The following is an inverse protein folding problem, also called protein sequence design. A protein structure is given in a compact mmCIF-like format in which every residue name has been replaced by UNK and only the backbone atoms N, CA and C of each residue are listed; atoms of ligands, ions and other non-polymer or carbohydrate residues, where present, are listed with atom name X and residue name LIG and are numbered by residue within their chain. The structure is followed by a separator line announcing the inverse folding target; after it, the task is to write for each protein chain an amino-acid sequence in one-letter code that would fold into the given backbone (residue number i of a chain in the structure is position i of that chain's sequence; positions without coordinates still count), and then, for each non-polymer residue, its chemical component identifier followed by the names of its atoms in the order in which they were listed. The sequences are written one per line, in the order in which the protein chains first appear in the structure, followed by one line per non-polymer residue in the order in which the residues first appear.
data_IF_973214692837
#
_entry.id   IF_973214692837
#
_cell.length_a   1.000
_cell.length_b   1.000
_cell.length_c   1.000
_cell.angle_alpha   90.00
_cell.angle_beta   90.00
_cell.angle_gamma   90.00
#
_symmetry.space_group_name_H-M   'P 1'
#
loop_
_entity.id
_entity.type
_entity.pdbx_description
1 polymer ?
#
# COMPACT_ATOMS: atom_id res chain seq x y z
N UNK A 1 -23.04 -4.80 18.25
CA UNK A 1 -23.16 -4.29 16.79
C UNK A 1 -22.08 -5.14 16.20
N UNK A 2 -21.30 -6.09 16.08
CA UNK A 2 -20.37 -6.42 16.26
C UNK A 2 -19.92 -7.35 15.13
N UNK A 3 -19.64 -6.51 13.77
CA UNK A 3 -18.56 -7.05 12.86
C UNK A 3 -18.79 -5.97 11.63
N UNK A 4 -19.04 -4.87 11.38
CA UNK A 4 -18.91 -4.54 10.27
C UNK A 4 -17.16 -3.39 10.53
N UNK A 5 -16.67 -3.28 10.87
CA UNK A 5 -15.33 -2.65 11.34
C UNK A 5 -14.25 -3.28 10.60
N UNK A 6 -14.34 -4.70 11.28
CA UNK A 6 -13.28 -5.49 10.87
C UNK A 6 -13.25 -5.65 8.99
N UNK A 7 -13.86 -6.07 8.26
CA UNK A 7 -14.31 -6.34 7.42
C UNK A 7 -13.97 -5.18 6.25
N UNK A 8 -14.36 -4.19 6.70
CA UNK A 8 -14.03 -2.22 5.86
C UNK A 8 -12.66 -1.98 6.04
N UNK A 9 -12.31 -2.39 6.89
CA UNK A 9 -10.73 -1.56 7.62
C UNK A 9 -9.68 -3.19 6.81
N UNK A 10 -10.07 -4.64 6.46
CA UNK A 10 -9.49 -5.83 6.25
C UNK A 10 -9.71 -5.27 4.84
N UNK A 11 -10.75 -4.73 4.28
CA UNK A 11 -11.24 -4.61 2.82
C UNK A 11 -9.92 -3.77 1.90
N UNK A 12 -10.14 -2.47 3.01
CA UNK A 12 -9.29 -1.54 2.46
C UNK A 12 -7.83 -1.73 2.49
N UNK A 13 -7.14 -2.69 3.61
CA UNK A 13 -5.76 -2.46 3.84
C UNK A 13 -5.20 -3.88 2.79
N UNK A 14 -6.48 -5.00 2.19
CA UNK A 14 -6.40 -5.64 0.91
C UNK A 14 -6.33 -5.06 -0.11
N UNK A 15 -7.02 -4.19 -0.55
CA UNK A 15 -7.07 -3.60 -1.76
C UNK A 15 -6.17 -2.60 -1.98
N UNK A 16 -5.35 -1.91 -0.97
CA UNK A 16 -4.24 -1.60 -1.39
C UNK A 16 -2.65 -2.10 -1.36
N UNK A 17 -3.18 -3.76 -0.31
CA UNK A 17 -1.89 -4.70 -0.33
C UNK A 17 -1.60 -4.78 -1.87
N UNK A 18 -2.65 -5.91 -2.53
CA UNK A 18 -2.93 -6.00 -3.84
C UNK A 18 -1.58 -5.08 -4.97
N UNK A 19 -2.42 -4.11 -5.53
CA UNK A 19 -1.09 -3.05 -6.11
C UNK A 19 0.20 -2.83 -5.57
N UNK A 20 0.16 -2.92 -4.48
CA UNK A 20 1.67 -2.97 -3.55
C UNK A 20 2.60 -4.28 -4.34
N UNK A 21 1.82 -5.53 -4.41
CA UNK A 21 2.21 -6.77 -4.66
C UNK A 21 2.73 -6.66 -6.25
N UNK A 22 1.25 -6.05 -7.00
CA UNK A 22 1.99 -6.23 -8.90
C UNK A 22 2.97 -5.10 -8.70
N UNK A 23 3.00 -3.72 -8.25
CA UNK A 23 4.35 -2.89 -8.24
C UNK A 23 5.81 -3.47 -8.26
N UNK A 24 5.77 -4.00 -6.85
CA UNK A 24 6.92 -4.42 -6.71
C UNK A 24 7.28 -5.99 -7.31
N UNK A 25 6.33 -6.87 -8.03
CA UNK A 25 6.57 -7.59 -9.16
C UNK A 25 7.51 -7.10 -10.22
N UNK A 26 6.82 -6.00 -10.65
CA UNK A 26 7.01 -5.46 -12.32
C UNK A 26 8.34 -4.60 -11.71
N UNK A 27 8.33 -4.29 -10.57
CA UNK A 27 9.62 -3.55 -10.40
C UNK A 27 10.53 -4.16 -10.71
N UNK A 28 10.83 -5.32 -9.74
CA UNK A 28 11.81 -6.82 -10.18
C UNK A 28 11.63 -6.91 -11.52
N UNK A 29 10.91 -7.03 -11.60
CA UNK A 29 10.71 -7.54 -13.56
C UNK A 29 11.09 -7.01 -14.27
N UNK A 30 11.08 -5.58 -14.30
CA UNK A 30 12.17 -4.28 -14.52
C UNK A 30 13.39 -4.18 -14.88
N UNK A 31 13.80 -4.35 -13.61
CA UNK A 31 14.80 -4.81 -13.40
C UNK A 31 16.16 -5.77 -13.97
N UNK A 32 15.60 -6.72 -14.01
CA UNK A 32 16.20 -8.27 -14.63
C UNK A 32 15.99 -7.89 -16.05
N UNK A 33 14.75 -7.72 -16.52
CA UNK A 33 14.51 -8.01 -17.84
C UNK A 33 13.35 -7.16 -18.45
N UNK A 34 14.69 -6.05 -19.20
CA UNK A 34 13.71 -5.01 -19.90
C UNK A 34 13.57 -4.93 -21.45
N UNK A 35 12.14 -5.22 -21.95
CA UNK A 35 11.81 -5.16 -23.11
C UNK A 35 11.53 -4.65 -23.75
N UNK A 36 12.24 -3.23 -23.84
CA UNK A 36 11.97 -2.36 -24.63
C UNK A 36 14.27 -1.46 -24.42
N UNK A 37 14.45 -2.12 -23.95
CA UNK A 37 16.07 -2.33 -24.09
C UNK A 37 16.71 -1.40 -22.84
N UNK A 38 17.87 -1.00 -23.02
CA UNK A 38 18.71 -0.83 -21.72
C UNK A 38 19.29 0.75 -21.55
N UNK A 39 18.18 1.54 -22.61
CA UNK A 39 18.35 2.96 -22.77
C UNK A 39 18.63 3.46 -20.90
N UNK A 40 19.48 4.35 -20.33
CA UNK A 40 19.77 4.98 -19.36
C UNK A 40 18.16 6.08 -18.98
N UNK A 41 18.13 6.96 -20.27
CA UNK A 41 16.49 7.67 -19.97
C UNK A 41 15.18 6.80 -20.14
N UNK A 42 15.16 6.13 -21.05
CA UNK A 42 13.83 5.15 -20.90
C UNK A 42 13.88 4.17 -19.72
N UNK A 43 14.76 3.12 -19.26
CA UNK A 43 15.04 2.53 -18.04
C UNK A 43 14.34 3.22 -16.67
N UNK A 44 15.00 4.14 -16.20
CA UNK A 44 15.39 5.23 -15.27
C UNK A 44 13.44 5.80 -15.10
N UNK A 45 13.31 6.18 -16.32
CA UNK A 45 11.77 6.83 -16.48
C UNK A 45 10.46 5.84 -16.09
N UNK A 46 10.81 4.41 -16.31
CA UNK A 46 10.00 3.48 -16.27
C UNK A 46 10.27 2.96 -14.76
N UNK A 47 11.30 2.37 -14.47
CA UNK A 47 11.27 2.29 -12.80
C UNK A 47 11.12 3.58 -12.08
N UNK A 48 11.10 4.48 -12.32
CA UNK A 48 11.11 5.87 -11.98
C UNK A 48 9.50 5.66 -11.44
N UNK A 49 8.33 5.62 -13.12
CA UNK A 49 6.97 5.58 -13.14
C UNK A 49 6.60 4.51 -11.75
N UNK A 50 7.38 3.45 -11.85
CA UNK A 50 6.54 2.21 -10.89
C UNK A 50 6.91 2.47 -9.55
N UNK A 51 8.12 2.90 -9.29
CA UNK A 51 8.98 3.13 -7.87
C UNK A 51 7.73 4.20 -7.26
N UNK A 52 7.84 5.09 -8.15
CA UNK A 52 7.29 6.11 -7.78
C UNK A 52 5.89 5.85 -6.80
N UNK A 53 4.95 5.49 -7.83
CA UNK A 53 3.71 4.25 -7.31
C UNK A 53 3.47 3.73 -6.58
N UNK A 54 4.93 2.42 -6.20
CA UNK A 54 4.96 2.09 -5.27
C UNK A 54 5.11 2.72 -3.87
N UNK A 55 5.86 3.67 -4.01
CA UNK A 55 5.87 4.03 -2.18
C UNK A 55 4.80 5.42 -1.78
N UNK A 56 4.35 5.85 -2.77
CA UNK A 56 3.12 6.66 -2.51
C UNK A 56 1.88 5.65 -2.09
N UNK A 57 1.80 4.22 -2.58
CA UNK A 57 1.10 3.61 -1.99
C UNK A 57 1.34 3.27 -0.85
N UNK A 58 2.56 2.49 -0.31
CA UNK A 58 3.65 2.35 0.64
C UNK A 58 3.07 3.62 1.58
N UNK A 59 3.00 4.78 1.48
CA UNK A 59 2.79 5.55 2.65
C UNK A 59 1.70 5.59 2.90
N UNK A 60 0.65 5.72 1.34
CA UNK A 60 -0.85 6.10 2.17
C UNK A 60 -1.00 4.43 2.22
N UNK A 61 -0.66 3.13 2.74
CA UNK A 61 -1.07 2.27 3.16
C UNK A 61 -0.61 2.83 4.60
N UNK A 62 0.41 2.80 5.07
CA UNK A 62 1.28 3.03 6.35
C UNK A 62 0.47 4.09 7.15
N UNK A 63 -0.29 5.08 6.50
CA UNK A 63 -0.42 6.22 6.84
C UNK A 63 -2.48 5.61 7.44
N UNK A 64 -3.48 5.10 6.58
CA UNK A 64 -3.93 4.40 6.49
C UNK A 64 -4.04 3.15 8.15
N UNK A 65 -3.26 2.81 8.16
CA UNK A 65 -2.82 1.60 9.52
C UNK A 65 -2.92 2.51 10.33
N UNK A 66 -1.82 3.48 10.48
CA UNK A 66 -2.02 4.00 11.77
C UNK A 66 -2.83 4.85 12.22
N UNK A 67 -4.07 5.24 11.53
CA UNK A 67 -4.76 6.26 11.06
C UNK A 67 -5.94 4.96 12.29
N UNK A 68 -6.26 3.84 12.16
CA UNK A 68 -7.04 2.58 12.28
C UNK A 68 -6.19 2.36 14.04
N UNK A 69 -5.21 1.96 13.90
CA UNK A 69 -4.54 1.77 15.30
C UNK A 69 -4.49 2.66 16.44
N UNK A 70 -4.47 4.18 15.85
CA UNK A 70 -4.99 5.31 16.62
C UNK A 70 -6.50 5.68 16.79
N UNK A 71 -7.53 5.11 16.23
CA UNK A 71 -8.79 4.88 17.16
C UNK A 71 -9.09 3.54 17.48
N UNK A 72 -8.34 2.31 17.39
CA UNK A 72 -8.64 1.69 18.39
C UNK A 72 -8.03 1.20 19.84
N UNK A 73 -6.99 2.64 19.53
CA UNK A 73 -6.41 2.92 21.50
C UNK A 73 -7.29 4.21 21.94
N UNK A 74 -8.54 4.67 21.29
CA UNK A 74 -8.89 6.19 21.60
C UNK A 74 -10.83 5.51 21.87
N UNK A 75 -10.76 4.63 21.77
CA UNK A 75 -12.21 3.88 22.54
C UNK A 75 -11.81 2.41 23.06
N UNK A 76 -12.20 1.64 24.05
CA UNK A 76 -13.02 1.97 25.26
C UNK A 76 -12.42 1.41 26.61
N UNK A 77 -13.33 1.61 27.34
CA UNK A 77 -14.38 2.72 27.95
C UNK A 77 -14.74 3.75 29.13
N UNK A 78 -15.27 4.47 28.53
CA UNK A 78 -16.08 4.89 29.86
C UNK A 78 -17.48 4.33 30.27
N UNK A 79 -17.33 3.22 31.22
CA UNK A 79 -18.29 2.60 31.78
C UNK A 79 -17.81 2.84 32.96
N UNK A 80 -18.52 3.66 33.73
CA UNK A 80 -18.99 4.27 35.73
C UNK A 80 -20.56 4.17 35.67
N UNK A 81 -21.39 3.54 35.41
CA UNK A 81 -22.33 3.72 36.40
C UNK A 81 -22.35 3.23 37.67
#
# INVERSE_FOLDING_TARGET
MERYIDRETMLDLTVNFIPLGILAFFFVAFLVFNPWGWDPLFTSLALFIVGWHFLLLVLLTWLSGRTIAKEEKTGEPQHTE
#
